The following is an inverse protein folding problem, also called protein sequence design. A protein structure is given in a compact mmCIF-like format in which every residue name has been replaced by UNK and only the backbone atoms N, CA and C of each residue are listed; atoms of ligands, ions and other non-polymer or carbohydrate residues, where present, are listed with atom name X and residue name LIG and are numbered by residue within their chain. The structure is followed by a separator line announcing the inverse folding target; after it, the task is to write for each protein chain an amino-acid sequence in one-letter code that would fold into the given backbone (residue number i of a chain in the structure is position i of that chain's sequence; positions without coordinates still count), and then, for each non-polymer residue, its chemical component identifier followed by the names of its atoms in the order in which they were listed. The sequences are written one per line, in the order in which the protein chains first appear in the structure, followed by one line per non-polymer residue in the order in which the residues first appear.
data_IF_596928405644
#
_entry.id   IF_596928405644
#
_cell.length_a   1.000
_cell.length_b   1.000
_cell.length_c   1.000
_cell.angle_alpha   90.00
_cell.angle_beta   90.00
_cell.angle_gamma   90.00
#
_symmetry.space_group_name_H-M   'P 1'
#
loop_
_entity.id
_entity.type
_entity.pdbx_description
1 polymer ?
#
# COMPACT_ATOMS: atom_id res chain seq x y z
N UNK A 1 -12.97 -22.47 27.80
CA UNK A 1 -12.19 -21.30 27.14
C UNK A 1 -10.74 -21.76 27.23
N UNK A 2 -10.23 -22.60 28.19
CA UNK A 2 -8.80 -23.09 29.20
C UNK A 2 -8.23 -23.78 27.55
N UNK A 3 -9.32 -24.70 27.33
CA UNK A 3 -8.78 -25.97 26.23
C UNK A 3 -8.61 -25.09 24.79
N UNK A 4 -9.01 -24.10 24.53
CA UNK A 4 -8.40 -23.10 23.19
C UNK A 4 -7.49 -22.58 23.45
N UNK A 5 -6.99 -21.53 24.56
CA UNK A 5 -6.07 -20.61 24.78
C UNK A 5 -5.04 -21.94 24.85
N UNK A 6 -5.17 -23.05 25.11
CA UNK A 6 -3.56 -24.09 25.57
C UNK A 6 -3.51 -24.28 23.89
N UNK A 7 -4.42 -24.44 23.13
CA UNK A 7 -3.74 -24.94 21.64
C UNK A 7 -3.82 -23.35 21.13
N UNK A 8 -3.44 -22.16 20.79
CA UNK A 8 -2.68 -20.80 20.62
C UNK A 8 -1.26 -20.86 20.63
N UNK A 9 -0.52 -20.50 19.34
CA UNK A 9 0.50 -20.10 19.88
C UNK A 9 1.43 -18.68 19.99
N UNK A 10 0.88 -17.67 19.95
CA UNK A 10 1.57 -16.72 20.23
C UNK A 10 1.26 -16.27 21.65
N UNK A 11 2.35 -15.74 21.94
CA UNK A 11 2.10 -15.97 24.06
C UNK A 11 1.29 -14.94 24.76
N UNK A 12 1.40 -13.56 24.05
CA UNK A 12 1.07 -12.16 24.25
C UNK A 12 -0.82 -12.80 23.73
N UNK A 13 -1.19 -13.16 23.05
CA UNK A 13 -2.65 -13.50 22.58
C UNK A 13 -2.89 -14.46 23.18
N UNK A 14 -2.02 -15.18 24.12
CA UNK A 14 -2.99 -16.44 25.11
C UNK A 14 -3.02 -15.58 26.36
N UNK A 15 -2.26 -14.94 27.15
CA UNK A 15 -2.61 -13.44 28.34
C UNK A 15 -3.77 -12.80 27.79
N UNK A 16 -3.89 -12.23 26.47
CA UNK A 16 -4.91 -11.58 26.29
C UNK A 16 -6.26 -12.27 26.35
N UNK A 17 -6.46 -13.38 25.25
CA UNK A 17 -7.70 -13.99 25.67
C UNK A 17 -8.03 -14.81 27.02
N UNK A 18 -7.16 -14.28 27.53
CA UNK A 18 -7.84 -15.02 28.71
C UNK A 18 -8.14 -14.37 30.01
N UNK A 19 -8.49 -12.64 29.67
CA UNK A 19 -9.05 -11.83 30.32
C UNK A 19 -10.25 -11.04 28.84
N UNK A 20 -10.45 -11.88 28.14
CA UNK A 20 -11.76 -11.90 27.15
C UNK A 20 -11.35 -11.17 26.10
N UNK A 21 -9.88 -10.97 25.89
CA UNK A 21 -9.46 -9.98 25.04
C UNK A 21 -8.70 -10.97 23.74
N UNK A 22 -9.18 -10.59 22.62
CA UNK A 22 -9.01 -10.55 21.14
C UNK A 22 -7.73 -9.88 20.63
N UNK A 23 -6.67 -10.17 20.11
CA UNK A 23 -5.50 -9.58 18.79
C UNK A 23 -5.79 -10.22 17.88
N UNK A 24 -5.83 -9.29 16.43
CA UNK A 24 -5.94 -9.73 15.29
C UNK A 24 -4.63 -8.96 14.36
N UNK A 25 -3.35 -9.11 14.41
CA UNK A 25 -2.62 -8.67 12.99
C UNK A 25 -1.66 -9.63 12.06
N UNK A 26 -1.84 -9.26 11.07
CA UNK A 26 -0.66 -9.97 10.02
C UNK A 26 0.66 -10.74 10.77
N UNK A 27 0.75 -10.57 11.66
CA UNK A 27 2.21 -11.07 12.26
C UNK A 27 1.77 -12.89 13.10
N UNK A 28 0.35 -12.89 13.34
CA UNK A 28 -0.37 -13.76 13.89
C UNK A 28 -0.09 -15.15 13.01
N UNK A 29 -0.29 -16.49 13.16
CA UNK A 29 -0.42 -17.49 12.52
C UNK A 29 -1.56 -17.64 12.08
N UNK A 30 -1.86 -18.35 10.82
CA UNK A 30 -3.44 -18.41 10.24
C UNK A 30 -4.28 -19.61 11.12
N UNK A 31 -3.77 -20.11 11.74
CA UNK A 31 -4.51 -20.92 12.89
C UNK A 31 -5.20 -19.95 14.14
N UNK A 32 -4.33 -19.08 14.77
CA UNK A 32 -4.64 -18.28 15.94
C UNK A 32 -5.52 -17.03 15.15
N UNK A 33 -5.19 -16.86 14.36
CA UNK A 33 -6.12 -15.87 13.92
C UNK A 33 -7.38 -16.75 13.58
N UNK A 34 -7.90 -17.43 13.31
CA UNK A 34 -9.04 -18.11 12.81
C UNK A 34 -9.53 -18.17 14.41
N UNK A 35 -9.00 -18.84 15.26
CA UNK A 35 -9.63 -18.98 16.39
C UNK A 35 -10.31 -17.99 17.02
N UNK A 36 -9.40 -16.57 17.07
CA UNK A 36 -10.11 -15.64 17.78
C UNK A 36 -10.95 -14.83 16.77
N UNK A 37 -10.95 -15.18 15.36
CA UNK A 37 -11.99 -14.67 14.79
C UNK A 37 -13.54 -15.45 14.97
N UNK A 38 -13.56 -16.91 15.40
CA UNK A 38 -14.88 -17.64 15.99
C UNK A 38 -14.97 -17.07 17.15
N UNK A 39 -13.69 -16.96 18.20
CA UNK A 39 -14.08 -16.63 19.48
C UNK A 39 -15.62 -14.98 19.57
N UNK A 40 -14.70 -14.31 18.46
CA UNK A 40 -15.11 -12.82 18.29
C UNK A 40 -16.58 -13.06 17.87
N UNK A 41 -17.08 -13.67 17.15
CA UNK A 41 -18.20 -13.87 15.95
C UNK A 41 -18.99 -14.59 17.49
N UNK A 42 -18.77 -15.81 17.28
CA UNK A 42 -19.77 -16.56 18.56
C UNK A 42 -19.42 -15.79 19.74
N UNK A 43 -19.27 -14.63 20.20
CA UNK A 43 -19.61 -13.71 21.35
C UNK A 43 -18.74 -14.28 22.87
N UNK A 44 -17.59 -14.94 22.59
CA UNK A 44 -16.77 -16.02 23.41
C UNK A 44 -16.07 -14.96 24.39
N UNK A 45 -15.85 -13.44 23.19
CA UNK A 45 -15.17 -12.33 23.32
C UNK A 45 -15.57 -11.16 23.32
N UNK A 46 -15.73 -10.31 23.92
CA UNK A 46 -15.74 -8.85 23.78
C UNK A 46 -15.67 -7.40 23.31
N UNK A 47 -14.13 -7.62 23.15
CA UNK A 47 -12.91 -7.21 22.37
C UNK A 47 -12.24 -7.56 21.70
N UNK A 48 -11.78 -7.15 20.44
CA UNK A 48 -10.94 -7.36 19.65
C UNK A 48 -10.17 -6.27 19.22
N UNK A 49 -9.07 -6.30 19.22
CA UNK A 49 -8.02 -5.32 19.00
C UNK A 49 -7.20 -5.75 17.82
N UNK A 50 -7.71 -4.67 16.69
CA UNK A 50 -6.93 -5.08 15.10
C UNK A 50 -6.08 -3.68 14.64
N UNK A 51 -5.09 -4.25 14.09
CA UNK A 51 -4.38 -3.45 13.08
C UNK A 51 -5.18 -2.90 12.19
N UNK A 52 -5.12 -1.82 11.12
CA UNK A 52 -5.18 -0.97 10.57
C UNK A 52 -5.57 -1.96 9.18
N UNK A 53 -4.86 -2.77 8.93
CA UNK A 53 -5.22 -3.82 7.71
C UNK A 53 -6.33 -4.91 7.89
N UNK A 54 -7.00 -4.67 9.02
CA UNK A 54 -8.27 -5.40 9.17
C UNK A 54 -9.24 -5.00 8.61
N UNK A 55 -9.17 -3.70 8.78
CA UNK A 55 -10.25 -2.85 7.47
C UNK A 55 -11.05 -3.44 6.52
N UNK A 56 -9.42 -4.21 6.08
CA UNK A 56 -10.03 -4.58 4.29
C UNK A 56 -10.05 -6.42 4.59
N UNK A 57 -10.84 -7.10 4.12
CA UNK A 57 -10.48 -8.75 3.97
C UNK A 57 -11.47 -9.27 4.88
N UNK A 58 -11.75 -9.03 6.21
CA UNK A 58 -12.65 -9.82 7.25
C UNK A 58 -14.17 -9.14 7.40
N UNK A 59 -14.91 -9.80 7.53
CA UNK A 59 -16.24 -9.21 8.15
C UNK A 59 -16.55 -9.51 9.70
N UNK A 60 -16.35 -8.44 10.35
CA UNK A 60 -16.38 -8.57 11.81
C UNK A 60 -17.40 -7.33 12.55
N UNK A 61 -18.88 -7.76 12.17
CA UNK A 61 -19.27 -6.51 12.61
C UNK A 61 -19.72 -6.69 14.09
N UNK A 62 -19.13 -5.00 14.93
CA UNK A 62 -19.21 -4.93 15.82
C UNK A 62 -20.15 -3.71 15.84
N UNK A 63 -20.37 -4.25 17.87
CA UNK A 63 -21.80 -2.79 17.54
C UNK A 63 -20.84 -1.34 17.93
N UNK A 64 -19.76 -1.51 18.51
CA UNK A 64 -18.92 -0.27 18.74
C UNK A 64 -17.71 -0.81 18.27
N UNK A 65 -17.04 0.49 17.89
CA UNK A 65 -15.58 0.67 16.70
C UNK A 65 -14.54 1.75 17.35
N UNK A 66 -14.18 1.71 17.83
CA UNK A 66 -12.83 2.79 18.21
C UNK A 66 -11.74 2.71 17.39
N UNK A 67 -11.03 3.88 16.71
CA UNK A 67 -10.21 4.26 16.08
C UNK A 67 -8.93 4.65 16.46
N UNK A 68 -8.42 3.87 17.14
CA UNK A 68 -7.53 5.22 18.36
C UNK A 68 -6.11 5.08 17.46
N UNK A 69 -6.29 6.09 16.97
CA UNK A 69 -4.53 7.10 16.37
C UNK A 69 -5.22 7.07 14.63
N UNK A 70 -4.93 8.17 13.72
CA UNK A 70 -5.55 8.35 12.51
C UNK A 70 -4.04 8.65 11.87
N UNK A 71 -3.03 8.00 12.26
CA UNK A 71 -1.24 8.14 11.88
C UNK A 71 -1.09 6.91 11.79
N UNK A 72 -0.05 6.65 10.57
CA UNK A 72 1.11 5.51 11.03
C UNK A 72 2.00 6.27 10.30
N UNK A 73 3.81 5.40 10.99
CA UNK A 73 4.83 6.42 10.18
C UNK A 73 5.01 5.66 8.70
N UNK A 74 5.06 6.48 7.96
CA UNK A 74 6.09 6.16 6.49
C UNK A 74 7.49 6.46 6.66
N UNK A 75 8.17 5.57 6.20
CA UNK A 75 9.63 5.41 6.88
C UNK A 75 10.30 6.32 5.36
N UNK A 76 9.70 6.30 4.46
CA UNK A 76 10.52 7.02 3.01
C UNK A 76 10.11 8.50 3.00
N UNK A 77 9.51 9.16 4.45
CA UNK A 77 9.38 10.46 4.94
C UNK A 77 9.84 11.17 6.10
N UNK A 78 10.00 9.56 6.74
CA UNK A 78 10.84 9.52 8.25
C UNK A 78 9.74 10.27 9.16
N UNK A 79 8.26 10.32 8.80
CA UNK A 79 7.28 11.04 9.71
C UNK A 79 6.19 10.49 9.58
N UNK A 80 5.33 10.45 10.82
CA UNK A 80 3.95 9.95 11.00
C UNK A 80 2.99 11.15 9.79
N UNK A 81 2.21 9.93 9.03
CA UNK A 81 1.24 10.43 7.88
C UNK A 81 0.06 10.27 8.36
N UNK A 82 -0.90 11.24 7.56
CA UNK A 82 -2.14 10.07 8.26
C UNK A 82 -2.49 9.11 7.11
N UNK A 83 -3.67 8.19 7.84
CA UNK A 83 -4.59 7.69 7.38
C UNK A 83 -5.38 7.80 6.37
N UNK A 84 -5.28 7.66 5.03
CA UNK A 84 -6.18 7.42 3.96
C UNK A 84 -7.34 7.81 4.75
N UNK A 85 -8.43 8.75 4.43
CA UNK A 85 -10.07 8.61 4.90
C UNK A 85 -10.76 7.57 4.27
N UNK A 86 -10.73 6.90 3.43
CA UNK A 86 -11.09 5.86 3.16
C UNK A 86 -10.57 4.03 3.93
N UNK A 87 -9.63 4.64 4.27
CA UNK A 87 -9.71 3.24 5.38
C UNK A 87 -10.45 3.66 6.98
N UNK A 88 -10.40 4.70 7.07
CA UNK A 88 -10.69 5.44 8.43
C UNK A 88 -12.33 4.54 8.06
N UNK A 89 -12.86 4.92 6.82
CA UNK A 89 -14.93 4.67 6.69
C UNK A 89 -14.63 3.39 6.40
N UNK A 90 -13.42 2.31 6.34
CA UNK A 90 -13.88 1.08 6.10
C UNK A 90 -13.64 0.51 7.59
N UNK A 91 -13.08 1.22 8.42
CA UNK A 91 -12.74 0.69 9.72
C UNK A 91 -13.98 0.78 10.75
N UNK A 92 -14.35 2.37 10.00
CA UNK A 92 -15.89 2.54 11.03
C UNK A 92 -16.31 1.55 10.21
N UNK A 93 -17.12 1.09 8.78
CA UNK A 93 -18.12 1.03 8.41
C UNK A 93 -18.14 -0.78 8.99
N UNK A 94 -17.13 -1.16 9.98
CA UNK A 94 -17.67 -1.98 10.83
C UNK A 94 -18.68 -1.97 12.11
N UNK A 95 -19.11 -0.92 12.41
CA UNK A 95 -19.91 -0.69 13.74
C UNK A 95 -21.05 -0.84 13.23
N UNK A 96 -22.01 -1.39 13.78
CA UNK A 96 -23.06 -1.97 13.75
C UNK A 96 -23.37 -3.63 13.20
N UNK A 97 -24.34 -4.44 13.87
CA UNK A 97 -24.63 -5.85 13.37
C UNK A 97 -25.63 -5.50 12.64
N UNK A 98 -26.10 -5.59 11.27
CA UNK A 98 -27.27 -6.00 10.82
C UNK A 98 -27.77 -6.74 11.13
N UNK A 99 -29.30 -6.62 11.38
CA UNK A 99 -30.13 -7.80 12.21
C UNK A 99 -30.11 -7.78 13.56
N UNK A 100 -29.32 -7.33 14.64
CA UNK A 100 -28.69 -7.53 15.82
C UNK A 100 -29.01 -6.12 16.69
N UNK A 101 -28.41 -4.83 15.80
CA UNK A 101 -28.74 -4.12 16.57
C UNK A 101 -29.43 -2.72 15.37
N UNK A 102 -29.76 -1.84 15.92
CA UNK A 102 -30.70 -0.82 15.69
C UNK A 102 -29.60 0.43 15.11
N UNK A 103 -28.64 0.32 15.81
CA UNK A 103 -27.92 1.80 15.81
C UNK A 103 -26.12 0.73 15.88
N UNK A 104 -25.18 1.70 14.93
CA UNK A 104 -23.44 1.14 15.12
C UNK A 104 -22.86 2.09 15.66
N UNK A 105 -22.21 2.22 16.92
CA UNK A 105 -21.28 3.15 17.58
C UNK A 105 -20.08 3.33 16.79
N UNK A 106 -19.13 3.86 16.10
CA UNK A 106 -17.71 4.33 15.78
C UNK A 106 -17.28 5.75 16.95
N UNK A 107 -16.43 5.56 17.35
CA UNK A 107 -15.55 6.41 18.17
C UNK A 107 -14.30 6.58 17.59
N UNK A 108 -14.31 7.83 16.54
CA UNK A 108 -12.75 8.28 16.20
C UNK A 108 -11.66 8.87 16.75
N UNK A 109 -10.60 8.77 17.49
CA UNK A 109 -9.53 9.13 18.45
C UNK A 109 -8.79 10.07 17.37
N UNK A 110 -8.99 11.38 17.47
CA UNK A 110 -7.69 11.84 16.32
C UNK A 110 -7.32 13.28 17.24
N UNK A 111 -6.15 13.85 16.79
CA UNK A 111 -5.51 14.94 17.36
C UNK A 111 -6.48 16.29 16.76
N UNK A 112 -7.02 17.35 17.64
CA UNK A 112 -7.69 18.30 17.60
C UNK A 112 -7.83 19.02 16.44
N UNK A 113 -6.42 19.70 16.07
CA UNK A 113 -6.06 20.07 14.63
C UNK A 113 -7.23 19.42 13.97
N UNK A 114 -7.04 18.05 13.72
CA UNK A 114 -7.68 17.18 12.28
C UNK A 114 -8.93 16.82 12.35
N UNK A 115 -9.79 17.32 13.44
CA UNK A 115 -11.27 17.10 14.16
C UNK A 115 -12.16 17.31 13.32
N UNK A 116 -11.50 18.89 12.28
CA UNK A 116 -12.81 19.04 11.28
C UNK A 116 -12.61 18.81 9.76
N UNK A 117 -11.19 17.89 9.61
CA UNK A 117 -11.12 17.27 8.50
C UNK A 117 -12.02 16.08 8.38
N UNK A 118 -12.06 14.99 9.89
CA UNK A 118 -12.06 13.78 9.39
C UNK A 118 -13.88 13.89 10.00
N UNK A 119 -14.51 14.98 10.18
CA UNK A 119 -16.02 15.46 10.87
C UNK A 119 -16.70 15.79 9.57
N UNK A 120 -15.70 16.58 8.63
CA UNK A 120 -16.38 16.84 7.38
C UNK A 120 -16.79 15.68 6.37
N UNK A 121 -15.25 14.69 6.31
CA UNK A 121 -15.34 13.27 5.76
C UNK A 121 -16.20 12.27 5.68
N UNK A 122 -16.44 12.18 7.22
CA UNK A 122 -17.71 11.22 7.45
C UNK A 122 -19.10 11.06 7.32
N UNK A 123 -19.07 12.86 6.79
CA UNK A 123 -20.71 12.96 6.61
C UNK A 123 -21.12 13.25 5.46
N UNK A 124 -19.79 14.23 4.83
CA UNK A 124 -19.73 14.12 3.14
C UNK A 124 -18.96 13.09 2.36
N UNK A 125 -19.39 12.69 1.28
CA UNK A 125 -18.61 11.95 0.64
C UNK A 125 -17.47 12.76 0.22
N UNK A 126 -16.41 11.51 0.43
CA UNK A 126 -14.88 11.88 -0.03
C UNK A 126 -14.68 11.96 -1.37
N UNK A 127 -14.03 13.56 -2.08
CA UNK A 127 -13.97 13.63 -3.95
C UNK A 127 -12.54 12.74 -3.77
N UNK A 128 -12.93 12.15 -4.78
CA UNK A 128 -11.72 10.97 -4.98
C UNK A 128 -11.29 11.47 -6.62
N UNK A 129 -9.76 11.79 -6.89
CA UNK A 129 -9.14 11.93 -7.96
C UNK A 129 -8.42 10.95 -8.53
N UNK A 130 -7.97 11.04 -9.77
CA UNK A 130 -6.96 10.16 -10.16
C UNK A 130 -5.61 10.27 -10.55
N UNK A 131 -4.70 9.22 -9.34
CA UNK A 131 -3.97 9.43 -9.58
C UNK A 131 -3.14 8.76 -10.79
N UNK A 132 -3.46 8.51 -11.98
CA UNK A 132 -2.90 7.97 -13.05
C UNK A 132 -1.47 8.48 -13.75
N UNK A 133 -1.61 10.06 -13.39
CA UNK A 133 -0.45 10.09 -13.81
C UNK A 133 1.27 10.20 -13.46
N UNK A 134 1.21 9.82 -12.32
CA UNK A 134 2.32 9.05 -11.89
C UNK A 134 3.05 7.46 -12.26
N UNK A 135 1.79 7.01 -12.72
CA UNK A 135 2.54 5.74 -12.94
C UNK A 135 1.51 5.40 -14.79
N UNK A 136 1.54 6.59 -15.38
CA UNK A 136 1.29 6.32 -16.76
C UNK A 136 1.91 5.45 -17.72
N UNK A 137 3.57 5.60 -17.77
CA UNK A 137 4.36 5.31 -18.31
C UNK A 137 4.36 3.58 -18.23
N UNK A 138 3.91 3.30 -16.80
CA UNK A 138 3.51 1.53 -16.78
C UNK A 138 2.90 1.07 -17.69
N UNK A 139 1.52 1.59 -17.69
CA UNK A 139 0.39 1.75 -18.17
C UNK A 139 0.63 1.81 -19.72
N UNK A 140 0.50 2.95 -20.08
CA UNK A 140 1.20 3.11 -21.78
C UNK A 140 2.07 1.45 -22.38
N UNK A 141 3.06 1.35 -21.63
CA UNK A 141 4.08 0.31 -22.05
C UNK A 141 3.32 -1.20 -22.18
N UNK A 142 1.94 -1.55 -21.09
CA UNK A 142 1.31 -2.31 -21.43
C UNK A 142 0.51 -2.58 -22.17
N UNK A 143 -0.14 -1.27 -22.47
CA UNK A 143 -0.86 -1.38 -24.01
C UNK A 143 -0.47 -1.21 -25.65
N UNK A 144 0.92 -0.91 -25.24
CA UNK A 144 1.47 -0.94 -26.26
C UNK A 144 1.73 -2.39 -26.97
N UNK A 145 2.17 -3.17 -25.42
CA UNK A 145 2.48 -4.45 -25.90
C UNK A 145 0.87 -5.35 -26.20
N UNK A 146 0.13 -5.17 -25.67
CA UNK A 146 -1.02 -5.69 -25.77
C UNK A 146 -2.02 -4.96 -27.22
N UNK A 147 -1.00 -4.46 -28.12
CA UNK A 147 -1.48 -3.34 -29.33
C UNK A 147 -2.45 -2.55 -29.37
N UNK A 148 -3.17 -2.56 -28.20
CA UNK A 148 -3.96 -1.21 -28.36
C UNK A 148 -3.69 -0.10 -28.81
N UNK A 149 -2.54 0.79 -27.99
CA UNK A 149 -1.69 1.92 -28.81
C UNK A 149 -0.61 1.53 -29.57
N UNK A 150 -0.65 1.89 -30.95
CA UNK A 150 0.28 2.18 -31.86
C UNK A 150 0.57 3.19 -32.34
N UNK A 151 0.56 4.49 -32.00
CA UNK A 151 0.78 5.54 -32.11
C UNK A 151 0.54 6.26 -31.30
N UNK A 152 1.28 7.47 -31.08
CA UNK A 152 0.75 8.54 -30.50
C UNK A 152 -0.37 9.71 -30.04
N UNK A 153 -1.46 9.36 -31.37
CA UNK A 153 -2.56 9.57 -31.32
C UNK A 153 -3.52 8.66 -30.38
N UNK A 154 -2.99 7.44 -31.08
CA UNK A 154 -3.60 6.53 -30.23
C UNK A 154 -3.88 6.75 -28.64
N UNK A 155 -2.61 6.63 -27.79
CA UNK A 155 -2.33 7.19 -26.76
C UNK A 155 -2.96 8.36 -26.06
N UNK A 156 -3.20 9.67 -26.76
CA UNK A 156 -3.79 10.47 -26.56
C UNK A 156 -5.89 10.13 -26.41
N UNK A 157 -5.96 9.11 -27.54
CA UNK A 157 -7.39 8.57 -27.34
C UNK A 157 -7.80 7.62 -26.33
N UNK A 158 -7.05 6.68 -26.07
CA UNK A 158 -6.93 5.97 -24.81
C UNK A 158 -6.68 6.91 -23.18
N UNK A 159 -6.37 7.87 -23.53
CA UNK A 159 -6.61 8.86 -22.12
C UNK A 159 -7.65 9.43 -21.87
N UNK A 160 -8.82 9.39 -23.23
CA UNK A 160 -9.56 10.26 -23.39
C UNK A 160 -11.04 9.27 -22.64
N UNK A 161 -10.87 7.57 -22.40
CA UNK A 161 -11.67 6.84 -21.79
C UNK A 161 -11.28 6.91 -19.84
N UNK A 162 -10.39 7.02 -19.73
CA UNK A 162 -9.66 7.27 -18.06
C UNK A 162 -10.66 7.97 -17.37
N UNK A 163 -10.55 8.02 -16.21
CA UNK A 163 -11.30 8.44 -15.21
C UNK A 163 -10.84 9.48 -15.23
N UNK A 164 -9.19 9.80 -14.81
CA UNK A 164 -8.51 11.16 -14.93
C UNK A 164 -8.96 11.70 -16.09
N UNK A 165 -9.31 11.69 -17.87
CA UNK A 165 -9.63 12.33 -18.56
C UNK A 165 -10.80 13.02 -17.76
N UNK A 166 -11.79 12.35 -17.22
CA UNK A 166 -13.00 13.14 -16.89
C UNK A 166 -13.34 13.45 -16.13
N UNK A 167 -11.67 13.58 -14.89
CA UNK A 167 -11.46 14.19 -13.48
C UNK A 167 -10.65 15.63 -13.91
N UNK A 168 -9.92 15.47 -14.91
CA UNK A 168 -9.33 16.97 -15.50
C UNK A 168 -10.13 17.75 -15.42
N UNK A 169 -11.42 17.53 -16.85
CA UNK A 169 -12.44 18.39 -16.52
C UNK A 169 -13.69 19.01 -15.94
N UNK A 170 -13.14 17.99 -14.63
CA UNK A 170 -14.19 18.67 -13.13
C UNK A 170 -13.00 19.76 -12.31
N UNK A 171 -11.99 19.00 -12.25
CA UNK A 171 -10.96 19.51 -11.19
C UNK A 171 -9.93 20.03 -11.95
N UNK A 172 -9.45 20.86 -13.03
CA UNK A 172 -8.26 20.90 -13.77
C UNK A 172 -6.94 21.60 -12.43
N UNK A 173 -7.20 22.45 -12.03
CA UNK A 173 -6.55 22.70 -10.58
C UNK A 173 -5.74 22.07 -9.92
N UNK A 174 -6.56 20.75 -9.58
CA UNK A 174 -5.79 19.57 -8.94
C UNK A 174 -4.69 19.05 -9.80
N UNK A 175 -4.22 19.04 -10.95
CA UNK A 175 -4.20 18.32 -12.25
C UNK A 175 -2.88 19.29 -12.64
N UNK A 176 -2.74 20.41 -11.75
CA UNK A 176 -1.85 21.61 -12.63
C UNK A 176 -2.39 22.12 -13.60
N UNK A 177 -3.54 22.16 -14.14
CA UNK A 177 -4.28 22.75 -15.30
C UNK A 177 -4.89 24.08 -14.13
N UNK A 178 -4.72 25.07 -15.36
CA UNK A 178 -5.34 26.65 -14.62
C UNK A 178 -6.78 26.86 -15.61
N UNK A 179 -6.87 26.14 -16.72
CA UNK A 179 -8.60 26.42 -16.98
C UNK A 179 -8.18 25.14 -18.19
N UNK A 180 -9.96 24.82 -18.45
CA UNK A 180 -10.27 24.02 -19.39
C UNK A 180 -10.58 24.19 -20.45
N UNK A 181 -9.68 24.84 -21.33
CA UNK A 181 -9.75 25.47 -22.55
C UNK A 181 -9.50 24.52 -23.59
N UNK A 182 -10.24 24.08 -24.78
CA UNK A 182 -9.70 23.02 -25.82
C UNK A 182 -8.49 23.06 -26.56
N UNK A 183 -7.61 23.99 -26.40
CA UNK A 183 -6.03 24.21 -26.93
C UNK A 183 -5.67 23.88 -25.77
N UNK A 184 -5.17 24.23 -24.18
CA UNK A 184 -4.52 24.10 -23.27
C UNK A 184 -4.73 22.85 -22.78
N UNK A 185 -6.08 21.88 -22.77
CA UNK A 185 -5.98 20.56 -22.74
C UNK A 185 -5.15 19.79 -23.28
N UNK A 186 -5.47 20.20 -24.78
CA UNK A 186 -4.95 19.34 -25.96
C UNK A 186 -3.30 19.37 -25.74
N UNK A 187 -2.70 20.56 -25.30
CA UNK A 187 -1.24 20.76 -25.45
C UNK A 187 -1.22 19.98 -23.98
N UNK A 188 -1.95 20.05 -22.68
CA UNK A 188 -1.11 19.56 -21.73
C UNK A 188 -1.45 18.11 -21.91
N UNK A 189 -2.52 17.55 -22.39
CA UNK A 189 -2.40 15.84 -22.73
C UNK A 189 -1.59 15.20 -23.58
N UNK A 190 -1.43 16.22 -24.65
CA UNK A 190 0.17 15.99 -25.28
C UNK A 190 1.63 15.84 -25.08
N UNK A 191 1.19 16.84 -24.35
CA UNK A 191 2.85 17.20 -22.87
C UNK A 191 3.13 15.70 -22.13
N UNK A 192 1.69 15.49 -21.62
CA UNK A 192 2.22 14.33 -20.72
C UNK A 192 2.70 13.03 -21.07
N UNK A 193 1.59 12.84 -22.24
CA UNK A 193 1.71 11.88 -23.47
C UNK A 193 3.50 11.51 -23.77
N UNK A 194 3.91 12.74 -24.33
CA UNK A 194 4.86 12.49 -24.65
C UNK A 194 6.48 12.54 -23.39
N UNK A 195 5.57 12.96 -22.31
CA UNK A 195 6.93 13.19 -21.42
C UNK A 195 6.74 11.65 -20.61
N UNK A 196 5.66 11.02 -21.28
CA UNK A 196 5.51 9.37 -20.74
C UNK A 196 6.30 8.69 -21.69
N UNK A 197 6.00 8.47 -22.98
CA UNK A 197 7.00 7.85 -23.85
C UNK A 197 8.39 8.13 -23.92
N UNK A 198 8.86 9.24 -23.73
CA UNK A 198 10.44 9.33 -23.46
C UNK A 198 10.79 8.76 -22.58
N UNK A 199 9.79 8.95 -21.10
CA UNK A 199 10.07 8.01 -19.93
C UNK A 199 10.54 6.85 -20.06
N UNK A 200 9.75 6.29 -20.74
CA UNK A 200 9.72 4.52 -22.02
C UNK A 200 10.59 4.53 -22.41
N UNK A 201 10.99 5.22 -23.45
CA UNK A 201 12.47 5.46 -23.96
C UNK A 201 13.96 5.38 -23.10
N UNK A 202 13.61 6.26 -22.47
CA UNK A 202 15.10 6.48 -21.54
C UNK A 202 15.20 4.59 -20.58
N UNK A 203 14.15 4.16 -20.40
CA UNK A 203 14.13 3.06 -19.33
C UNK A 203 14.09 1.76 -20.43
N UNK A 204 14.28 1.98 -21.76
CA UNK A 204 14.24 0.85 -22.78
C UNK A 204 13.57 -0.30 -23.48
N UNK A 205 12.17 0.50 -22.39
CA UNK A 205 10.84 -0.36 -22.88
C UNK A 205 10.49 -0.03 -24.38
N UNK A 206 10.45 0.83 -24.60
CA UNK A 206 9.97 0.91 -25.79
C UNK A 206 10.77 1.86 -26.71
N UNK A 207 10.34 2.10 -28.38
CA UNK A 207 11.30 2.27 -29.08
C UNK A 207 9.81 3.06 -30.24
N UNK A 208 10.69 4.39 -30.88
CA UNK A 208 9.19 5.24 -31.76
C UNK A 208 10.30 4.63 -33.34
N UNK A 209 9.42 4.31 -34.15
CA UNK A 209 10.10 3.79 -35.50
C UNK A 209 10.29 5.13 -36.45
N UNK A 210 11.27 4.98 -37.25
CA UNK A 210 11.72 6.20 -38.31
C UNK A 210 10.52 7.12 -38.95
N UNK A 211 9.48 6.66 -38.58
CA UNK A 211 8.06 7.53 -39.34
C UNK A 211 8.01 8.87 -38.16
N UNK A 212 8.36 8.73 -36.73
CA UNK A 212 8.08 9.66 -35.39
C UNK A 212 6.78 8.89 -35.10
N UNK A 213 6.19 8.04 -35.73
CA UNK A 213 4.57 7.89 -34.96
C UNK A 213 4.32 6.59 -34.83
N UNK A 214 4.91 5.56 -35.31
CA UNK A 214 4.77 3.58 -34.43
C UNK A 214 5.01 3.97 -33.52
N UNK A 215 4.77 3.40 -32.30
CA UNK A 215 5.29 2.94 -31.22
C UNK A 215 5.37 1.56 -31.22
N UNK A 216 6.85 0.99 -30.89
CA UNK A 216 7.16 -0.49 -30.98
C UNK A 216 7.58 -0.37 -29.50
N UNK A 217 6.88 -1.90 -28.86
CA UNK A 217 7.53 -2.63 -27.82
C UNK A 217 8.71 -3.06 -28.04
N UNK A 218 9.84 -2.75 -27.28
CA UNK A 218 10.49 -3.82 -26.89
C UNK A 218 11.01 -4.98 -26.43
N UNK A 219 11.71 -5.76 -26.12
CA UNK A 219 11.73 -7.04 -25.42
C UNK A 219 11.91 -6.60 -23.88
N UNK A 220 12.50 -5.83 -23.72
CA UNK A 220 12.30 -5.27 -22.20
C UNK A 220 10.84 -5.07 -21.41
N UNK A 221 10.50 -3.80 -22.59
CA UNK A 221 8.72 -3.63 -22.51
C UNK A 221 7.99 -4.76 -22.37
N UNK A 222 7.90 -5.86 -23.41
CA UNK A 222 7.57 -7.04 -23.29
C UNK A 222 7.56 -7.88 -21.96
N UNK A 223 8.89 -7.91 -21.35
CA UNK A 223 8.91 -8.62 -20.03
C UNK A 223 8.50 -8.41 -18.99
N UNK A 224 8.61 -6.54 -19.24
CA UNK A 224 7.84 -5.26 -18.03
C UNK A 224 6.44 -5.68 -17.75
N UNK A 225 5.71 -5.81 -18.85
CA UNK A 225 4.10 -6.03 -19.43
C UNK A 225 3.87 -7.11 -19.00
N UNK A 226 4.52 -8.47 -18.92
CA UNK A 226 4.32 -9.58 -18.87
C UNK A 226 4.68 -10.51 -17.32
N UNK A 227 5.47 -9.66 -16.23
CA UNK A 227 5.68 -10.02 -14.91
C UNK A 227 5.43 -8.77 -14.24
N UNK A 228 4.55 -7.69 -14.67
CA UNK A 228 3.66 -6.70 -14.13
C UNK A 228 5.09 -5.86 -13.05
N UNK A 229 6.18 -5.36 -13.76
CA UNK A 229 7.37 -4.69 -13.56
C UNK A 229 7.51 -3.52 -13.84
N UNK A 230 7.83 -2.61 -12.88
CA UNK A 230 8.01 -1.14 -13.56
C UNK A 230 9.44 -1.09 -14.78
N UNK A 231 8.93 0.03 -15.60
CA UNK A 231 9.67 0.26 -16.02
C UNK A 231 11.38 1.08 -15.47
N UNK A 232 11.40 1.47 -14.46
CA UNK A 232 11.90 1.54 -13.34
C UNK A 232 13.21 0.88 -13.00
N UNK A 233 12.22 0.04 -12.40
CA UNK A 233 13.10 -1.52 -12.18
C UNK A 233 13.34 -1.82 -13.34
N UNK A 234 13.50 -2.34 -14.40
CA UNK A 234 13.75 -2.95 -15.76
C UNK A 234 14.95 -2.12 -16.35
N UNK A 235 15.23 -0.77 -16.12
CA UNK A 235 15.85 0.28 -16.63
C UNK A 235 17.12 -0.01 -15.76
N UNK A 236 16.98 -0.23 -14.12
CA UNK A 236 17.87 -0.37 -13.33
C UNK A 236 18.47 -1.62 -13.53
N UNK A 237 17.83 -2.67 -13.68
CA UNK A 237 18.47 -4.16 -14.36
C UNK A 237 19.05 -4.26 -15.05
N UNK A 238 18.91 -3.53 -16.61
CA UNK A 238 19.71 -3.72 -17.76
C UNK A 238 20.55 -2.35 -17.64
N UNK A 239 21.08 -1.37 -16.60
CA UNK A 239 21.92 -0.68 -16.34
C UNK A 239 23.31 -1.37 -15.86
N UNK A 240 22.45 -1.95 -14.80
CA UNK A 240 23.37 -2.37 -13.76
C UNK A 240 23.81 -3.71 -13.78
N UNK A 241 23.39 -4.88 -14.47
CA UNK A 241 23.50 -6.32 -14.70
C UNK A 241 24.59 -6.09 -15.83
N UNK A 242 25.39 -7.70 -15.52
CA UNK A 242 26.73 -7.99 -16.26
C UNK A 242 26.10 -9.10 -17.21
N UNK A 243 27.02 -9.54 -17.62
CA UNK A 243 26.95 -11.23 -17.88
C UNK A 243 27.74 -11.93 -16.94
N UNK A 244 28.88 -11.14 -16.62
CA UNK A 244 29.58 -11.65 -15.25
C UNK A 244 29.47 -11.25 -14.04
N UNK A 245 27.97 -10.82 -13.92
CA UNK A 245 27.72 -10.73 -12.56
C UNK A 245 27.98 -11.53 -11.44
N UNK A 246 28.47 -11.42 -10.37
CA UNK A 246 28.12 -12.35 -9.63
C UNK A 246 26.75 -12.94 -8.73
N UNK A 247 26.47 -13.74 -7.84
CA UNK A 247 24.83 -14.31 -7.29
C UNK A 247 24.83 -12.87 -6.49
N UNK A 248 26.02 -12.55 -5.45
CA UNK A 248 26.27 -11.43 -4.94
C UNK A 248 25.22 -10.36 -4.96
N UNK A 249 25.90 -9.59 -6.33
CA UNK A 249 25.74 -8.84 -6.89
C UNK A 249 24.22 -8.68 -7.69
N UNK A 250 23.77 -9.85 -8.12
CA UNK A 250 22.41 -10.23 -8.45
C UNK A 250 21.37 -9.66 -7.80
N UNK A 251 21.69 -10.59 -6.21
CA UNK A 251 20.67 -10.47 -4.89
C UNK A 251 20.06 -9.23 -4.26
N UNK A 252 21.97 -8.24 -4.44
CA UNK A 252 21.96 -6.75 -4.02
C UNK A 252 20.91 -5.93 -5.24
N UNK A 253 21.41 -6.27 -6.49
CA UNK A 253 20.26 -5.42 -7.86
C UNK A 253 18.65 -5.91 -7.01
N UNK A 254 18.19 -7.37 -7.00
CA UNK A 254 17.01 -7.12 -6.90
C UNK A 254 16.59 -7.11 -5.55
N UNK A 255 17.31 -6.60 -4.62
CA UNK A 255 17.00 -5.95 -3.14
C UNK A 255 16.59 -4.09 -3.53
N UNK A 256 16.86 -4.03 -4.78
CA UNK A 256 16.75 -2.23 -5.00
C UNK A 256 15.58 -2.10 -6.08
N UNK A 257 15.08 -3.21 -6.96
CA UNK A 257 14.15 -2.76 -7.77
C UNK A 257 13.06 -2.03 -6.86
N UNK A 258 12.09 -1.45 -7.98
CA UNK A 258 11.20 -0.33 -7.20
C UNK A 258 10.01 -0.95 -6.66
N UNK A 259 9.67 -2.47 -6.74
CA UNK A 259 8.16 -2.66 -6.19
C UNK A 259 8.43 -3.53 -5.05
N UNK A 260 9.93 -3.14 -4.21
CA UNK A 260 10.66 -3.39 -3.14
C UNK A 260 10.24 -2.01 -1.85
N UNK A 261 10.02 -1.07 -3.11
CA UNK A 261 10.15 0.37 -2.42
C UNK A 261 8.39 0.63 -1.65
N UNK A 262 7.35 -0.48 -1.75
CA UNK A 262 6.36 -0.15 -1.28
C UNK A 262 6.14 -1.34 0.17
N UNK A 263 7.54 -2.02 0.53
CA UNK A 263 7.84 -2.68 2.04
C UNK A 263 7.76 -1.49 2.74
N UNK A 264 6.54 -1.57 4.22
CA UNK A 264 6.78 -0.53 5.07
C UNK A 264 7.79 -1.00 6.17
N UNK A 265 8.34 -0.09 6.26
CA UNK A 265 9.36 0.05 7.63
C UNK A 265 8.79 0.78 8.22
N UNK A 266 8.99 0.04 9.95
CA UNK A 266 8.12 0.55 11.06
C UNK A 266 9.08 1.06 11.79
N UNK A 267 8.58 2.28 12.55
CA UNK A 267 9.53 3.42 13.65
C UNK A 267 10.46 2.16 14.56
N UNK A 268 11.62 2.29 14.27
CA UNK A 268 12.87 1.50 15.20
C UNK A 268 13.32 0.51 14.26
N UNK A 269 12.64 0.13 13.50
CA UNK A 269 12.94 -1.04 12.45
C UNK A 269 14.48 -1.30 11.96
N UNK A 270 14.46 0.58 11.11
CA UNK A 270 15.68 0.97 10.34
C UNK A 270 16.82 0.57 11.40
N UNK A 271 17.43 0.63 12.78
CA UNK A 271 18.54 0.46 13.65
C UNK A 271 18.11 -1.12 13.65
N UNK A 272 17.38 -1.89 13.52
CA UNK A 272 17.02 -3.53 13.43
C UNK A 272 18.20 -4.07 12.09
N UNK A 273 17.08 -3.19 10.85
CA UNK A 273 17.82 -3.88 9.50
C UNK A 273 19.54 -2.81 9.35
N UNK A 274 19.68 -1.81 9.83
CA UNK A 274 21.06 -1.63 9.88
C UNK A 274 21.87 -2.44 11.01
N UNK A 275 21.46 -3.21 11.49
CA UNK A 275 22.52 -3.71 12.12
C UNK A 275 22.58 -5.10 10.87
N UNK A 276 21.93 -5.46 10.33
CA UNK A 276 21.99 -6.90 9.17
C UNK A 276 22.84 -6.02 8.83
N UNK A 277 23.23 -4.83 8.18
CA UNK A 277 24.32 -4.58 7.02
C UNK A 277 25.47 -4.88 7.71
N UNK A 278 25.99 -4.44 8.97
CA UNK A 278 26.98 -5.00 9.87
C UNK A 278 27.76 -6.11 9.73
N UNK A 279 26.88 -7.15 9.54
CA UNK A 279 27.00 -9.02 9.39
C UNK A 279 28.34 -8.54 8.01
N UNK A 280 28.16 -8.18 7.47
CA UNK A 280 28.91 -8.19 6.18
C UNK A 280 30.19 -7.57 6.76
N UNK A 281 30.37 -7.15 7.39
CA UNK A 281 31.69 -6.68 8.07
C UNK A 281 32.20 -7.58 9.02
N UNK A 282 31.65 -7.82 10.38
CA UNK A 282 31.90 -8.41 10.96
C UNK A 282 32.19 -10.45 10.98
N UNK A 283 31.51 -10.92 9.53
CA UNK A 283 32.18 -11.84 9.39
C UNK A 283 33.67 -12.09 9.02
N UNK A 284 34.57 -11.11 8.80
CA UNK A 284 35.70 -10.92 9.07
C UNK A 284 36.57 -11.12 9.70
N UNK A 285 35.94 -10.77 11.25
CA UNK A 285 36.42 -11.12 12.18
C UNK A 285 36.09 -11.56 13.56
N UNK A 286 36.33 -13.11 13.86
CA UNK A 286 35.84 -14.27 14.98
C UNK A 286 35.73 -12.99 16.50
N UNK A 287 34.89 -12.96 16.93
CA UNK A 287 34.57 -13.65 18.11
C UNK A 287 33.27 -14.19 18.75
N UNK A 288 33.07 -14.84 19.12
CA UNK A 288 31.64 -15.23 19.85
C UNK A 288 30.91 -14.50 20.47
N UNK A 289 29.87 -13.82 20.45
CA UNK A 289 29.04 -13.83 21.30
C UNK A 289 27.49 -13.84 21.43
N UNK A 290 27.02 -15.18 21.61
CA UNK A 290 25.49 -15.11 21.88
C UNK A 290 25.00 -14.69 22.94
N UNK A 291 23.70 -13.40 21.85
CA UNK A 291 22.62 -13.13 22.98
C UNK A 291 21.30 -13.74 22.40
N UNK A 292 20.87 -13.91 23.09
CA UNK A 292 19.55 -14.26 23.41
C UNK A 292 18.68 -13.06 24.00
N UNK A 293 18.16 -12.31 22.70
CA UNK A 293 17.05 -11.34 22.51
C UNK A 293 16.05 -12.04 23.05
N UNK A 294 15.33 -12.15 24.45
CA UNK A 294 13.84 -11.97 24.50
C UNK A 294 13.50 -10.45 25.44
N UNK A 295 12.70 -9.91 24.22
CA UNK A 295 11.68 -8.92 24.70
C UNK A 295 10.68 -8.30 23.63
N UNK A 296 9.13 -8.30 24.13
CA UNK A 296 8.45 -7.16 23.93
C UNK A 296 8.49 -6.63 22.53
N UNK A 297 7.70 -6.84 21.58
CA UNK A 297 7.43 -6.50 20.74
C UNK A 297 6.93 -5.24 20.86
N UNK A 298 6.95 -3.85 21.10
CA UNK A 298 5.57 -2.72 20.67
C UNK A 298 5.02 -2.74 19.86
N UNK A 299 3.68 -2.87 19.98
CA UNK A 299 2.79 -3.21 18.49
C UNK A 299 3.03 -0.89 18.77
N UNK A 300 4.15 -0.57 17.51
CA UNK A 300 3.87 0.86 17.19
C UNK A 300 3.30 1.02 15.56
N UNK A 301 1.54 0.27 15.66
CA UNK A 301 0.85 0.13 14.68
C UNK A 301 -0.17 0.89 15.06
N UNK A 302 -1.04 2.14 14.81
CA UNK A 302 -2.38 2.29 15.18
C UNK A 302 -3.19 1.31 15.25
N UNK A 303 -3.71 1.25 16.66
CA UNK A 303 -4.54 0.22 16.66
C UNK A 303 -5.89 0.80 16.80
N UNK A 304 -7.36 -0.13 16.09
CA UNK A 304 -8.78 -0.11 16.33
C UNK A 304 -9.45 -1.65 16.96
N UNK A 305 -9.83 -0.55 17.92
CA UNK A 305 -10.87 -1.77 18.63
C UNK A 305 -12.17 -1.99 18.31
N UNK A 306 -12.72 -3.52 18.01
CA UNK A 306 -13.94 -3.35 18.21
C UNK A 306 -14.62 -4.23 19.07
N UNK A 307 -15.56 -3.28 19.83
CA UNK A 307 -16.24 -3.90 20.74
C UNK A 307 -17.64 -4.95 20.50
N UNK A 308 -18.15 -5.71 20.78
CA UNK A 308 -19.15 -6.73 20.77
C UNK A 308 -19.85 -6.16 21.88
N UNK A 309 -21.16 -5.39 22.33
CA UNK A 309 -22.26 -5.65 23.44
C UNK A 309 -22.84 -6.52 22.87
N UNK A 310 -23.16 -7.12 23.80
CA UNK A 310 -24.27 -8.14 24.13
C UNK A 310 -25.55 -7.03 24.17
#
# INVERSE_FOLDING_TARGET
MDSVIQGVHDQNLKLALAFGIGLHHAGLQEKDRRIVEELFVNQKIQVLIATATLAWGVNFPAHLVVVKGTEYYDAKVSRYVDFPITDVLQMIGRAGRPQFDDQGVAVVLVHDLKKKFYNKFLYEPFPVESSLMDVLPDHVNAEVVAGTIRSTQDCLDYMTWTYFYRRLLQNPTYYGLEKVEPKLMNTFLSNLVNKSLRTLQDSYCLEVDSDERTLISTALGKIASFYYLSHESMRLLYDQLSVDASIEKILYLLTQVKEYSELPVRHNEDLINGLGTVVSEVASSKQMASFSCTRSESISGSLFHLVSTS
#
